data_IF_925509827962
#
_entry.id   IF_925509827962
#
_cell.length_a   1.000
_cell.length_b   1.000
_cell.length_c   1.000
_cell.angle_alpha   90.00
_cell.angle_beta   90.00
_cell.angle_gamma   90.00
#
_symmetry.space_group_name_H-M   'P 1'
#
loop_
_entity.id
_entity.type
_entity.pdbx_description
1 polymer ?
#
# COMPACT_ATOMS: atom_id res chain seq x y z
N UNK A 1 -0.20 -12.73 3.50
CA UNK A 1 -0.28 -12.21 1.73
C UNK A 1 0.87 -10.66 2.47
N UNK A 2 1.02 -10.83 0.88
CA UNK A 2 2.22 -9.90 0.48
C UNK A 2 1.79 -8.30 -0.46
N UNK A 3 0.53 -7.94 -0.05
CA UNK A 3 -0.51 -7.50 -1.01
C UNK A 3 -0.53 -5.75 -0.32
N UNK A 4 0.11 -4.81 -0.69
CA UNK A 4 -0.98 -3.75 -0.23
C UNK A 4 -2.43 -3.37 0.10
N UNK A 5 -3.03 -2.94 0.67
CA UNK A 5 -4.61 -2.84 0.94
C UNK A 5 -4.51 -1.70 0.58
N UNK A 6 -5.68 -1.97 -0.76
CA UNK A 6 -6.17 -0.68 -0.96
C UNK A 6 -7.08 0.13 -0.29
N UNK A 7 -6.71 0.66 0.17
CA UNK A 7 -8.25 2.10 1.26
C UNK A 7 -9.05 1.89 0.46
N UNK A 8 -9.59 2.42 -0.70
CA UNK A 8 -10.58 2.39 -1.44
C UNK A 8 -11.61 1.32 -1.50
N UNK A 9 -10.95 0.10 -1.25
CA UNK A 9 -11.84 -0.79 -1.39
C UNK A 9 -12.10 -1.31 -0.34
N UNK A 10 -11.68 -0.80 0.52
CA UNK A 10 -11.94 -1.02 2.18
C UNK A 10 -13.39 0.19 2.79
N UNK A 11 -13.19 1.58 1.99
CA UNK A 11 -13.99 2.81 2.58
C UNK A 11 -14.68 3.16 1.52
N UNK A 12 -14.31 2.81 0.35
CA UNK A 12 -14.63 3.46 -0.73
C UNK A 12 -14.22 5.08 -1.12
N UNK A 13 -13.36 5.45 -0.21
CA UNK A 13 -12.56 7.07 -0.24
C UNK A 13 -10.99 6.73 0.03
N UNK A 14 -10.02 7.55 0.25
CA UNK A 14 -8.97 7.87 0.01
C UNK A 14 -8.33 7.10 -0.70
N UNK A 15 -8.42 7.66 -2.16
CA UNK A 15 -7.67 6.62 -3.24
C UNK A 15 -6.07 7.31 -3.33
N UNK A 16 -5.05 6.76 -3.38
CA UNK A 16 -3.93 6.54 -3.47
C UNK A 16 -3.40 6.37 -2.03
N UNK A 17 -4.58 5.52 -1.42
CA UNK A 17 -3.75 5.30 -0.14
C UNK A 17 -4.16 3.85 0.08
N UNK A 18 -2.76 3.43 0.90
CA UNK A 18 -2.65 2.03 0.86
C UNK A 18 -1.78 1.55 2.29
N UNK A 19 -2.35 0.32 2.55
CA UNK A 19 -2.07 -0.29 3.82
C UNK A 19 -1.14 -1.15 4.08
N UNK A 20 -0.13 -1.49 4.99
CA UNK A 20 0.40 -2.67 5.13
C UNK A 20 -0.19 -3.73 5.84
N UNK A 21 -0.42 -5.19 5.11
CA UNK A 21 -1.15 -5.81 5.81
C UNK A 21 -0.12 -7.03 7.04
N UNK A 22 0.82 -6.44 7.04
CA UNK A 22 1.45 -6.70 8.59
C UNK A 22 1.79 -6.11 9.26
N UNK A 23 2.17 -4.84 9.26
CA UNK A 23 2.76 -3.79 10.30
C UNK A 23 1.60 -2.81 10.29
N UNK A 24 0.58 -2.60 9.89
CA UNK A 24 -0.83 -1.51 9.99
C UNK A 24 -0.27 -0.33 9.60
N UNK A 25 0.88 -0.31 8.52
CA UNK A 25 1.31 1.32 8.38
C UNK A 25 0.66 1.67 7.29
N UNK A 26 0.14 2.97 7.47
CA UNK A 26 -0.53 3.60 6.02
C UNK A 26 0.40 4.39 5.02
N UNK A 27 0.27 4.05 3.70
CA UNK A 27 0.97 4.74 2.59
C UNK A 27 0.01 5.61 2.22
N UNK A 28 0.54 6.94 2.12
CA UNK A 28 -0.42 8.05 1.72
C UNK A 28 0.38 8.49 0.28
N UNK A 29 -0.34 8.60 -1.25
CA UNK A 29 0.53 8.83 -2.03
C UNK A 29 -0.34 10.19 -2.85
N UNK A 30 0.31 11.04 -3.53
CA UNK A 30 -0.18 11.84 -4.54
C UNK A 30 -0.71 11.63 -5.75
N UNK A 31 -0.46 10.70 -6.11
CA UNK A 31 -0.83 9.93 -7.07
C UNK A 31 0.18 8.46 -7.44
N UNK A 32 -0.67 7.70 -8.36
CA UNK A 32 -0.42 6.43 -8.65
C UNK A 32 -0.62 5.36 -7.29
N UNK A 33 0.71 4.22 -7.83
CA UNK A 33 0.62 2.93 -6.98
C UNK A 33 1.61 2.86 -6.41
N UNK A 34 2.05 2.13 -5.17
CA UNK A 34 3.03 1.83 -4.20
C UNK A 34 4.08 1.43 -5.04
N UNK A 35 4.03 0.60 -5.86
CA UNK A 35 4.45 0.22 -6.88
C UNK A 35 5.34 1.35 -8.26
N UNK A 36 4.50 2.01 -8.12
CA UNK A 36 4.65 3.07 -9.50
C UNK A 36 5.53 4.05 -8.96
N UNK A 37 5.88 4.13 -7.22
CA UNK A 37 6.25 4.98 -6.63
C UNK A 37 7.46 4.35 -6.00
N UNK A 38 7.91 3.42 -6.23
CA UNK A 38 8.94 2.48 -6.03
C UNK A 38 8.94 2.39 -4.22
N UNK A 39 8.16 1.90 -4.16
CA UNK A 39 7.21 1.56 -2.76
C UNK A 39 7.14 -0.20 -2.94
N UNK A 40 8.38 -1.09 -3.43
CA UNK A 40 8.23 -2.08 -3.55
C UNK A 40 8.42 -2.87 -2.13
N UNK A 41 8.52 -2.55 -0.92
CA UNK A 41 8.65 -2.82 0.45
C UNK A 41 8.03 -1.87 1.68
N UNK A 42 7.90 -2.14 2.66
CA UNK A 42 6.97 -1.66 3.54
C UNK A 42 8.62 -0.53 4.43
N UNK A 43 8.41 0.48 4.06
CA UNK A 43 9.33 1.20 5.13
C UNK A 43 9.82 1.14 6.62
N UNK A 44 8.02 0.58 7.10
CA UNK A 44 7.75 0.21 8.29
C UNK A 44 9.11 -1.21 8.79
N UNK A 45 7.80 -2.14 8.10
CA UNK A 45 8.30 -3.36 8.60
C UNK A 45 9.53 -3.86 7.94
N UNK A 46 9.67 -3.60 6.52
CA UNK A 46 10.83 -4.22 5.46
C UNK A 46 10.04 -5.34 4.54
N UNK A 47 9.59 -5.66 4.97
CA UNK A 47 8.52 -6.76 4.31
C UNK A 47 8.27 -6.45 2.57
N UNK A 48 8.04 -7.14 1.38
CA UNK A 48 8.15 -6.96 0.48
C UNK A 48 7.05 -7.05 -0.14
N UNK A 49 5.91 -5.90 -0.45
CA UNK A 49 4.78 -5.92 -0.79
C UNK A 49 4.36 -5.77 -2.24
N UNK A 50 3.39 -5.96 -3.00
CA UNK A 50 2.98 -6.32 -4.19
C UNK A 50 1.42 -5.44 -4.27
N UNK A 51 1.49 -4.89 -5.75
CA UNK A 51 0.05 -4.63 -5.62
C UNK A 51 -1.30 -5.06 -6.14
N UNK A 52 -0.41 -5.84 -6.97
CA UNK A 52 -1.17 -7.09 -7.27
C UNK A 52 -1.25 -8.43 -7.86
N UNK A 53 -1.57 -9.25 -7.97
CA UNK A 53 -1.28 -10.55 -8.03
C UNK A 53 -0.34 -10.58 -9.31
#
# INVERSE_FOLDING_TARGET
MNKWIDYEDITGEGSNTYECPYCDFVLQLMEGTPEENSYNYCPKCGKKLIVKN
#
